data_IF_203313245244
#
_entry.id   IF_203313245244
#
_cell.length_a   1.000
_cell.length_b   1.000
_cell.length_c   1.000
_cell.angle_alpha   90.00
_cell.angle_beta   90.00
_cell.angle_gamma   90.00
#
_symmetry.space_group_name_H-M   'P 1'
#
loop_
_entity.id
_entity.type
_entity.pdbx_description
1 polymer ?
#
# COMPACT_ATOMS: atom_id res chain seq x y z
N UNK A 1 19.88 3.71 4.02
CA UNK A 1 19.51 2.76 5.41
C UNK A 1 19.40 0.83 4.81
N UNK A 2 20.38 0.30 5.09
CA UNK A 2 20.05 -1.01 4.83
C UNK A 2 18.68 -2.26 5.22
N UNK A 3 18.07 -2.86 4.58
CA UNK A 3 17.50 -3.68 5.30
C UNK A 3 17.43 -4.81 5.97
N UNK A 4 17.02 -5.30 6.56
CA UNK A 4 17.15 -6.25 7.45
C UNK A 4 16.23 -7.24 7.10
N UNK A 5 16.86 -8.74 7.23
CA UNK A 5 16.18 -9.60 7.12
C UNK A 5 15.51 -10.79 8.42
N UNK A 6 14.24 -10.66 8.46
CA UNK A 6 13.32 -11.24 9.15
C UNK A 6 12.44 -12.49 8.78
N UNK A 7 11.63 -13.46 9.44
CA UNK A 7 11.18 -14.34 9.56
C UNK A 7 9.61 -13.51 9.20
N UNK A 8 8.83 -14.26 8.18
CA UNK A 8 8.10 -13.93 7.55
C UNK A 8 6.88 -14.61 8.58
N UNK A 9 5.76 -13.52 8.26
CA UNK A 9 4.20 -13.65 8.72
C UNK A 9 3.66 -14.57 8.39
N UNK A 10 3.17 -15.09 9.48
CA UNK A 10 2.07 -16.62 8.66
C UNK A 10 0.72 -15.81 7.41
N UNK A 11 1.11 -16.51 6.64
CA UNK A 11 0.14 -16.42 5.21
C UNK A 11 1.17 -15.05 4.36
N UNK A 12 2.15 -14.64 4.76
CA UNK A 12 3.20 -14.77 3.85
C UNK A 12 3.24 -15.39 2.45
N UNK A 13 3.42 -14.50 1.63
CA UNK A 13 3.96 -15.42 0.04
C UNK A 13 5.21 -14.56 -0.35
N UNK A 14 6.64 -15.03 -0.52
CA UNK A 14 7.61 -13.84 -1.24
C UNK A 14 7.53 -13.87 -2.38
N UNK A 15 7.44 -12.49 -2.90
CA UNK A 15 7.44 -11.73 -4.12
C UNK A 15 6.17 -12.15 -4.60
N UNK A 16 4.89 -12.23 -3.81
CA UNK A 16 3.61 -12.50 -4.16
C UNK A 16 2.87 -11.98 -3.10
N UNK A 17 3.40 -11.12 -2.12
CA UNK A 17 1.79 -10.36 -1.24
C UNK A 17 2.57 -8.91 -1.68
N UNK A 18 1.27 -8.61 -1.89
CA UNK A 18 0.95 -7.04 -1.89
C UNK A 18 1.29 -6.67 -0.70
N UNK A 19 1.75 -4.98 -0.52
CA UNK A 19 1.56 -4.12 0.23
C UNK A 19 0.24 -3.41 0.54
N UNK A 20 -0.47 -2.99 1.34
CA UNK A 20 -1.43 -1.94 1.51
C UNK A 20 -1.32 -1.01 3.13
N UNK A 21 -0.82 0.04 2.77
CA UNK A 21 -1.04 0.71 3.95
C UNK A 21 -1.52 2.09 3.66
N UNK A 22 -2.65 2.14 4.47
CA UNK A 22 -4.08 3.47 4.76
C UNK A 22 -3.36 4.29 5.79
N UNK A 23 -4.13 5.30 5.66
CA UNK A 23 -3.13 6.73 7.00
C UNK A 23 -5.03 7.22 7.13
N UNK A 24 -5.40 7.20 7.95
CA UNK A 24 -6.53 8.52 8.77
C UNK A 24 -6.18 9.30 8.04
N UNK A 25 -5.13 10.33 7.93
CA UNK A 25 -5.25 11.22 7.39
C UNK A 25 -5.19 11.62 5.55
N UNK A 26 -4.89 10.60 4.75
CA UNK A 26 -5.56 10.38 3.62
C UNK A 26 -7.08 10.34 3.40
N UNK A 27 -7.18 9.19 4.14
CA UNK A 27 -9.21 9.39 4.39
C UNK A 27 -9.63 10.35 4.85
N UNK A 28 -9.36 11.33 5.36
CA UNK A 28 -9.82 12.75 5.80
C UNK A 28 -9.77 13.53 4.48
N UNK A 29 -9.08 13.27 3.71
CA UNK A 29 -8.60 14.37 2.48
C UNK A 29 -9.36 13.87 1.75
N UNK A 30 -10.41 12.73 1.48
CA UNK A 30 -10.95 12.33 0.69
C UNK A 30 -12.40 12.84 0.67
N UNK A 31 -12.87 12.83 -0.56
CA UNK A 31 -14.82 13.80 -0.58
C UNK A 31 -15.32 13.00 0.29
N UNK A 32 -15.51 11.63 0.31
CA UNK A 32 -16.15 10.61 1.46
C UNK A 32 -14.86 9.87 1.60
N UNK A 33 -14.91 9.81 3.12
CA UNK A 33 -13.76 8.93 3.72
C UNK A 33 -14.54 7.66 3.63
N UNK A 34 -15.91 7.31 4.01
CA UNK A 34 -16.62 6.08 4.07
C UNK A 34 -16.44 5.29 2.51
N UNK A 35 -16.77 5.84 1.52
CA UNK A 35 -15.96 5.66 -0.07
C UNK A 35 -15.08 4.96 -0.23
N UNK A 36 -14.05 5.95 0.47
CA UNK A 36 -12.29 5.78 0.19
C UNK A 36 -11.54 4.84 0.72
N UNK A 37 -12.32 4.38 2.07
CA UNK A 37 -12.04 2.88 2.74
C UNK A 37 -12.34 1.60 2.25
N UNK A 38 -13.82 1.91 1.72
CA UNK A 38 -14.40 0.87 0.78
C UNK A 38 -13.96 0.53 -0.38
N UNK A 39 -13.54 1.32 -1.53
CA UNK A 39 -12.21 1.33 -2.28
C UNK A 39 -11.07 0.86 -2.01
N UNK A 40 -10.27 0.96 -0.72
CA UNK A 40 -10.09 -0.27 -0.26
C UNK A 40 -9.77 -1.64 0.31
N UNK A 41 -11.07 -1.32 0.85
CA UNK A 41 -11.45 -2.95 0.75
C UNK A 41 -12.07 -3.76 -0.43
N UNK A 42 -12.30 -3.12 -1.63
CA UNK A 42 -12.66 -3.77 -2.87
C UNK A 42 -11.40 -3.69 -3.45
N UNK A 43 -10.50 -2.97 -3.51
CA UNK A 43 -9.25 -3.53 -4.06
C UNK A 43 -8.53 -4.85 -3.49
N UNK A 44 -8.67 -4.79 -1.61
CA UNK A 44 -8.56 -6.33 -1.31
C UNK A 44 -9.27 -7.62 -1.83
N UNK A 45 -10.45 -7.30 -2.11
CA UNK A 45 -11.33 -8.50 -1.91
C UNK A 45 -10.89 -8.80 -4.32
N UNK A 46 -10.27 -7.17 -4.71
CA UNK A 46 -9.94 -7.58 -6.13
C UNK A 46 -8.80 -8.63 -6.11
N UNK A 47 -7.51 -8.25 -5.44
CA UNK A 47 -6.58 -9.00 -5.55
C UNK A 47 -6.75 -10.57 -4.97
N UNK A 48 -7.36 -10.81 -3.91
CA UNK A 48 -7.67 -12.16 -3.60
C UNK A 48 -8.62 -12.75 -4.55
N UNK A 49 -9.33 -12.64 -5.36
CA UNK A 49 -10.32 -13.06 -6.28
C UNK A 49 -9.48 -13.39 -7.63
N UNK A 50 -8.33 -12.35 -7.91
CA UNK A 50 -7.65 -12.35 -9.55
C UNK A 50 -6.79 -13.05 -9.68
N UNK A 51 -6.14 -13.33 -8.31
CA UNK A 51 -4.75 -14.07 -8.14
C UNK A 51 -4.74 -14.92 -6.61
N UNK A 52 -3.48 -15.54 -6.55
CA UNK A 52 -3.25 -16.43 -4.99
C UNK A 52 -2.36 -15.34 -4.54
N UNK A 53 -2.58 -13.92 -5.09
CA UNK A 53 -1.42 -13.20 -3.87
C UNK A 53 -2.10 -13.07 -2.49
N UNK A 54 -1.15 -12.33 -1.52
CA UNK A 54 -1.04 -12.25 -0.13
C UNK A 54 -1.33 -10.73 0.15
N UNK A 55 -1.95 -10.18 1.15
CA UNK A 55 -2.19 -8.88 1.09
C UNK A 55 -1.06 -8.37 3.02
N UNK A 56 -0.48 -7.50 2.92
CA UNK A 56 0.51 -7.24 4.15
C UNK A 56 -0.35 -5.83 3.89
N UNK A 57 -1.32 -5.71 5.43
CA UNK A 57 -1.95 -4.28 5.79
C UNK A 57 -0.63 -3.84 6.62
N UNK A 58 0.15 -1.97 6.68
CA UNK A 58 1.35 -2.05 6.84
C UNK A 58 1.17 -1.15 7.70
N UNK A 59 0.95 -0.78 8.85
CA UNK A 59 1.06 0.21 9.78
C UNK A 59 2.97 1.06 9.59
N UNK A 60 2.53 2.00 9.59
CA UNK A 60 3.67 2.87 9.91
C UNK A 60 3.79 4.39 10.66
N UNK A 61 2.31 4.99 10.88
CA UNK A 61 2.09 5.86 12.13
C UNK A 61 1.37 5.33 12.99
N UNK A 62 1.48 5.24 14.43
CA UNK A 62 0.68 4.64 15.39
C UNK A 62 0.70 5.59 16.43
N UNK A 63 0.34 6.76 15.99
CA UNK A 63 0.37 7.95 17.39
C UNK A 63 -1.25 7.64 17.44
N UNK A 64 -1.52 8.36 18.89
CA UNK A 64 -3.18 8.54 19.53
C UNK A 64 -4.29 9.32 18.65
N UNK A 65 -3.54 10.23 17.76
CA UNK A 65 -4.40 11.39 16.75
C UNK A 65 -4.12 10.99 15.70
N UNK A 66 -3.19 9.97 14.73
CA UNK A 66 -3.13 9.69 13.22
C UNK A 66 -2.28 8.51 13.65
N UNK A 67 -3.11 7.12 13.85
CA UNK A 67 -2.93 6.23 13.63
C UNK A 67 -3.38 5.49 12.68
N UNK A 68 -2.46 4.64 11.89
CA UNK A 68 -3.00 3.87 10.50
C UNK A 68 -3.42 2.30 11.06
N UNK A 69 -3.27 2.20 12.36
CA UNK A 69 -4.13 0.73 12.78
C UNK A 69 -5.46 0.65 12.72
N UNK A 70 -6.19 1.80 12.80
CA UNK A 70 -7.50 2.39 12.95
C UNK A 70 -8.13 1.65 11.74
N UNK A 71 -7.84 2.18 10.47
CA UNK A 71 -7.68 2.05 9.08
C UNK A 71 -7.57 0.57 9.00
N UNK A 72 -6.40 0.16 9.09
CA UNK A 72 -6.00 -0.84 8.56
C UNK A 72 -6.92 -2.41 9.09
N UNK A 73 -7.13 -2.18 10.54
CA UNK A 73 -8.20 -2.81 11.60
C UNK A 73 -9.32 -3.12 10.72
N UNK A 74 -9.85 -1.59 10.36
CA UNK A 74 -11.51 -1.38 9.60
C UNK A 74 -11.18 -2.36 8.31
N UNK A 75 -10.44 -2.25 7.97
CA UNK A 75 -10.20 -2.96 6.31
C UNK A 75 -10.13 -4.43 6.96
N UNK A 76 -8.95 -5.26 7.82
CA UNK A 76 -8.61 -6.66 8.06
C UNK A 76 -10.61 -7.35 8.83
N UNK A 77 -11.26 -6.50 9.06
CA UNK A 77 -12.42 -6.72 9.60
C UNK A 77 -13.41 -7.74 8.61
N UNK A 78 -13.42 -6.90 7.01
CA UNK A 78 -13.70 -7.42 6.64
C UNK A 78 -13.07 -8.62 5.40
N UNK A 79 -12.07 -9.55 6.42
CA UNK A 79 -11.44 -10.29 6.16
C UNK A 79 -11.04 -11.59 7.23
N UNK A 80 -11.62 -11.05 7.98
CA UNK A 80 -11.44 -12.06 9.58
C UNK A 80 -10.49 -13.27 9.07
N UNK A 81 -11.68 -14.47 8.46
CA UNK A 81 -11.20 -15.39 8.14
C UNK A 81 -10.06 -15.69 7.55
N UNK A 82 -9.85 -14.97 6.26
CA UNK A 82 -8.87 -14.46 5.09
C UNK A 82 -7.65 -14.74 5.55
N UNK A 83 -6.63 -16.38 5.29
CA UNK A 83 -5.62 -15.92 6.14
C UNK A 83 -4.36 -15.46 5.38
N UNK A 84 -4.61 -15.16 3.86
CA UNK A 84 -3.89 -14.04 2.72
C UNK A 84 -4.10 -12.56 3.02
N UNK A 85 -5.12 -11.86 4.08
CA UNK A 85 -5.08 -10.64 4.77
C UNK A 85 -4.69 -10.80 5.93
N UNK A 86 -3.55 -9.94 6.23
CA UNK A 86 -2.52 -9.96 7.87
C UNK A 86 -2.28 -8.41 8.02
N UNK A 87 -2.04 -8.23 9.35
CA UNK A 87 -1.94 -6.96 9.85
C UNK A 87 -0.22 -6.87 10.11
N UNK A 88 0.90 -6.78 9.53
CA UNK A 88 2.29 -6.39 10.02
C UNK A 88 2.35 -6.07 11.69
N UNK A 89 3.32 -6.05 12.54
CA UNK A 89 3.40 -5.17 13.58
C UNK A 89 3.64 -4.03 13.38
N UNK A 90 3.38 -3.09 14.38
CA UNK A 90 3.23 -1.80 14.32
C UNK A 90 4.29 -1.46 15.61
N UNK A 91 5.56 -2.27 15.69
CA UNK A 91 6.66 -2.29 16.55
C UNK A 91 7.92 -2.43 15.89
N UNK A 92 7.40 -2.24 14.28
CA UNK A 92 9.13 -2.37 13.45
C UNK A 92 9.71 -0.98 13.59
N UNK A 93 11.20 -1.54 13.36
CA UNK A 93 11.85 -0.34 13.07
C UNK A 93 12.20 0.08 11.86
N UNK A 94 12.94 1.35 11.69
CA UNK A 94 12.76 1.37 10.16
C UNK A 94 13.58 0.73 9.13
N UNK A 95 14.66 -0.17 9.75
CA UNK A 95 15.70 -1.09 8.84
C UNK A 95 14.49 -2.67 8.88
N UNK A 96 13.89 -2.81 9.46
CA UNK A 96 12.67 -4.38 9.53
C UNK A 96 11.77 -4.21 8.66
N UNK A 97 11.18 -2.71 8.83
CA UNK A 97 10.08 -2.50 7.90
C UNK A 97 10.54 -2.19 6.26
N UNK A 98 12.12 -1.81 6.28
CA UNK A 98 12.22 -1.90 5.08
C UNK A 98 12.49 -3.50 4.11
N UNK A 99 13.03 -4.33 5.53
CA UNK A 99 12.88 -5.32 5.10
C UNK A 99 11.93 -6.40 4.70
N UNK A 100 10.66 -6.34 5.04
CA UNK A 100 9.28 -6.34 4.54
C UNK A 100 9.40 -5.90 3.73
N UNK A 101 9.40 -4.56 3.22
CA UNK A 101 8.52 -3.80 2.09
C UNK A 101 9.64 -4.41 0.97
N UNK A 102 10.75 -4.52 0.91
CA UNK A 102 11.86 -4.79 0.02
C UNK A 102 11.67 -6.78 -0.62
N UNK A 103 10.43 -6.78 0.12
CA UNK A 103 10.24 -8.30 -0.65
C UNK A 103 8.40 -8.71 -0.99
N UNK A 104 7.79 -7.44 -1.10
CA UNK A 104 6.90 -7.24 -1.83
C UNK A 104 6.66 -7.32 -3.32
N UNK A 105 5.65 -7.41 -3.86
CA UNK A 105 5.29 -7.78 -5.36
C UNK A 105 5.11 -6.42 -5.81
N UNK A 106 4.29 -5.59 -4.89
CA UNK A 106 4.15 -4.32 -5.08
C UNK A 106 3.22 -3.76 -4.08
N UNK A 107 3.44 -2.43 -3.90
CA UNK A 107 3.03 -1.69 -2.65
C UNK A 107 1.96 -0.42 -3.47
N UNK A 108 0.49 -0.24 -2.14
CA UNK A 108 -0.53 1.03 -2.23
C UNK A 108 -0.08 1.52 -1.63
N UNK A 109 0.07 2.68 -1.11
CA UNK A 109 0.89 3.35 0.35
C UNK A 109 0.03 5.17 0.26
N UNK A 110 -0.24 5.19 1.37
CA UNK A 110 -0.83 6.72 1.73
C UNK A 110 0.31 7.36 2.37
N UNK A 111 1.25 6.68 2.88
CA UNK A 111 2.29 7.27 3.72
C UNK A 111 4.29 7.34 2.61
N UNK A 112 4.29 8.20 2.68
CA UNK A 112 5.55 9.37 1.62
C UNK A 112 6.57 8.48 2.07
N UNK A 113 7.21 8.24 3.42
CA UNK A 113 8.24 7.28 3.83
C UNK A 113 8.64 5.90 3.55
N UNK A 114 7.15 5.35 3.63
CA UNK A 114 6.80 3.99 3.09
C UNK A 114 6.80 3.61 1.05
N UNK A 115 6.72 4.54 0.97
CA UNK A 115 6.72 4.92 -0.83
C UNK A 115 8.24 5.44 -1.22
N UNK A 116 8.89 5.98 -0.15
CA UNK A 116 10.45 5.95 -0.08
C UNK A 116 11.54 4.65 -0.27
N UNK A 117 10.61 3.91 1.03
CA UNK A 117 11.11 2.60 1.54
C UNK A 117 10.93 1.55 -0.28
N UNK A 118 9.73 1.55 -0.73
CA UNK A 118 9.83 0.80 -1.65
C UNK A 118 10.56 1.04 -2.91
N UNK A 119 10.54 2.36 -3.75
CA UNK A 119 11.20 2.65 -4.71
C UNK A 119 12.71 2.39 -4.37
N UNK A 120 13.30 2.79 -3.30
CA UNK A 120 14.54 2.21 -2.55
C UNK A 120 15.29 0.74 -3.07
N UNK A 121 13.95 -0.22 -2.95
CA UNK A 121 14.05 -1.55 -2.95
C UNK A 121 13.61 -1.93 -4.44
N UNK A 122 13.42 -1.14 -5.67
CA UNK A 122 12.72 -1.65 -6.94
C UNK A 122 11.30 -2.19 -6.83
N UNK A 123 10.51 -1.76 -5.75
CA UNK A 123 9.33 -2.09 -5.75
C UNK A 123 8.19 -1.50 -6.19
N UNK A 124 7.39 -1.96 -7.40
CA UNK A 124 6.60 -1.19 -8.36
C UNK A 124 5.28 -0.54 -6.85
N UNK A 125 5.06 0.93 -6.62
CA UNK A 125 4.45 1.53 -6.10
C UNK A 125 3.29 2.71 -6.91
N UNK A 126 2.24 2.25 -5.95
CA UNK A 126 1.40 3.42 -6.25
C UNK A 126 1.27 4.10 -4.71
N UNK A 127 1.21 5.49 -5.28
CA UNK A 127 0.60 6.28 -4.28
C UNK A 127 -0.06 7.04 -4.09
N UNK A 128 -1.49 7.33 -2.77
CA UNK A 128 -2.15 8.09 -2.96
C UNK A 128 -1.75 8.62 -1.77
N UNK A 129 -1.77 10.46 -2.41
CA UNK A 129 -1.29 11.27 -2.36
C UNK A 129 -2.26 12.43 -2.48
N UNK A 130 -1.73 13.16 -1.23
CA UNK A 130 -2.51 14.09 -0.62
C UNK A 130 -1.89 15.44 -0.52
N UNK A 131 -0.38 15.37 -0.69
CA UNK A 131 0.71 16.71 -1.28
C UNK A 131 1.57 16.82 -1.88
N UNK A 132 1.58 18.18 -2.33
CA UNK A 132 2.37 18.13 -3.52
C UNK A 132 3.76 17.94 -3.09
N UNK A 133 4.14 17.32 -2.19
CA UNK A 133 5.63 16.21 -1.57
C UNK A 133 5.39 14.97 -2.77
N UNK A 134 4.50 14.51 -2.58
CA UNK A 134 4.38 13.09 -3.26
C UNK A 134 4.27 13.14 -4.36
N UNK A 135 3.55 14.54 -5.00
CA UNK A 135 3.64 14.61 -6.72
C UNK A 135 4.98 15.29 -7.01
N UNK A 136 5.68 15.69 -6.09
CA UNK A 136 7.05 16.10 -6.51
C UNK A 136 8.09 15.06 -6.70
N UNK A 137 7.78 14.02 -5.74
CA UNK A 137 8.57 12.68 -5.75
C UNK A 137 8.48 11.62 -7.02
N UNK A 138 7.22 11.57 -7.35
CA UNK A 138 6.81 10.95 -9.20
C UNK A 138 7.39 11.71 -9.67
N UNK A 139 7.04 13.02 -9.99
CA UNK A 139 8.15 13.97 -10.75
C UNK A 139 9.26 14.00 -10.97
N UNK A 140 10.33 13.77 -10.38
CA UNK A 140 11.45 13.00 -9.79
C UNK A 140 12.41 12.54 -10.22
N UNK A 141 10.80 11.57 -9.78
CA UNK A 141 11.50 10.05 -9.85
C UNK A 141 11.04 9.43 -11.19
N UNK A 142 10.02 9.67 -12.15
CA UNK A 142 9.45 8.85 -13.20
C UNK A 142 9.40 9.97 -14.23
N UNK A 143 9.17 11.01 -14.09
CA UNK A 143 9.11 11.93 -15.17
C UNK A 143 7.62 12.73 -14.66
N UNK A 144 6.74 12.14 -14.55
CA UNK A 144 5.13 12.45 -14.19
C UNK A 144 4.58 11.48 -12.89
N UNK A 145 3.64 11.85 -12.88
CA UNK A 145 2.46 11.22 -11.57
C UNK A 145 1.80 10.02 -12.42
N UNK A 146 2.16 10.56 -13.69
CA UNK A 146 0.66 9.43 -14.55
C UNK A 146 1.14 8.20 -13.79
N UNK A 147 -0.06 7.38 -13.86
CA UNK A 147 0.46 5.67 -12.89
C UNK A 147 1.09 5.73 -11.98
N UNK A 148 1.79 6.46 -11.28
CA UNK A 148 2.78 6.50 -10.15
C UNK A 148 1.87 7.06 -8.52
N UNK A 149 0.47 7.86 -8.96
CA UNK A 149 0.09 8.12 -7.74
C UNK A 149 -1.28 8.88 -8.48
N UNK A 150 -2.48 8.52 -7.08
CA UNK A 150 -3.69 8.91 -7.18
C UNK A 150 -4.05 10.25 -6.10
N UNK A 151 -4.35 11.28 -6.58
CA UNK A 151 -4.50 12.66 -5.79
C UNK A 151 -5.76 12.00 -4.45
N UNK A 152 -5.69 12.14 -3.46
CA UNK A 152 -6.53 11.52 -2.47
C UNK A 152 -8.03 12.45 -2.71
N UNK A 153 -7.98 12.98 -3.22
CA UNK A 153 -9.35 14.02 -3.35
C UNK A 153 -9.97 13.51 -4.74
N UNK A 154 -9.63 12.39 -5.02
CA UNK A 154 -9.81 12.02 -6.76
C UNK A 154 -9.98 10.50 -6.27
N UNK A 155 -9.70 9.85 -5.11
CA UNK A 155 -10.20 8.77 -4.78
C UNK A 155 -11.90 8.76 -4.00
N UNK A 156 -12.90 8.39 -5.37
CA UNK A 156 -14.11 8.91 -5.06
C UNK A 156 -14.87 7.45 -5.34
N UNK A 157 -14.26 6.00 -5.88
CA UNK A 157 -14.77 5.17 -6.00
C UNK A 157 -13.70 3.90 -5.51
N UNK A 158 -14.41 2.87 -6.10
CA UNK A 158 -13.49 1.39 -6.36
C UNK A 158 -12.79 1.46 -7.77
N UNK A 159 -13.68 1.63 -8.51
CA UNK A 159 -12.91 1.13 -9.46
C UNK A 159 -11.62 1.68 -10.17
N UNK A 160 -11.65 2.77 -9.69
CA UNK A 160 -10.56 3.87 -9.83
C UNK A 160 -8.96 3.14 -9.45
N UNK A 161 -8.90 2.90 -8.18
CA UNK A 161 -8.37 2.33 -7.35
C UNK A 161 -7.80 1.13 -7.90
N UNK A 162 -8.54 0.05 -8.32
CA UNK A 162 -8.39 -1.26 -8.87
C UNK A 162 -7.85 -1.42 -9.92
N UNK A 163 -8.15 0.11 -10.94
CA UNK A 163 -7.43 0.33 -12.54
C UNK A 163 -5.99 0.91 -12.34
N UNK A 164 -5.61 1.61 -11.49
CA UNK A 164 -4.88 1.84 -11.19
C UNK A 164 -3.78 0.71 -10.66
N UNK A 165 -3.92 0.06 -9.71
CA UNK A 165 -3.09 -0.97 -9.52
C UNK A 165 -3.23 -1.74 -10.17
N UNK A 166 -3.61 -2.65 -11.27
CA UNK A 166 -3.99 -3.34 -12.34
C UNK A 166 -2.84 -2.90 -13.37
N UNK A 167 -2.89 -1.63 -13.81
CA UNK A 167 -1.71 -1.19 -14.50
C UNK A 167 -0.44 -1.03 -13.87
N UNK A 168 -0.03 -1.07 -12.58
CA UNK A 168 0.74 -0.96 -11.52
C UNK A 168 1.30 -2.52 -11.88
N UNK A 169 0.44 -3.40 -11.39
CA UNK A 169 1.06 -4.80 -11.96
C UNK A 169 1.75 -5.25 -13.28
N UNK A 170 1.31 -4.40 -14.17
CA UNK A 170 0.90 -5.12 -15.66
C UNK A 170 2.65 -4.55 -15.56
N UNK A 171 2.71 -3.19 -15.34
CA UNK A 171 3.91 -2.81 -15.72
C UNK A 171 5.38 -3.32 -14.49
N UNK A 172 4.95 -3.75 -13.57
CA UNK A 172 5.97 -4.10 -12.56
C UNK A 172 6.51 -5.67 -13.05
N UNK A 173 5.49 -6.14 -14.17
CA UNK A 173 5.93 -7.41 -14.18
C UNK A 173 6.54 -7.55 -15.42
N UNK A 174 6.20 -6.31 -16.50
CA UNK A 174 7.07 -6.21 -17.80
C UNK A 174 8.53 -5.71 -17.63
N UNK A 175 9.12 -4.99 -16.44
CA UNK A 175 10.34 -4.73 -15.80
C UNK A 175 10.72 -5.70 -15.44
N UNK A 176 10.11 -7.08 -15.08
CA UNK A 176 11.19 -7.97 -14.59
C UNK A 176 11.54 -9.39 -15.70
N UNK A 177 10.73 -9.22 -16.76
CA UNK A 177 11.31 -9.89 -18.19
C UNK A 177 12.85 -9.16 -18.99
#
# INVERSE_FOLDING_TARGET
>A
MAAEELPLPTGWKEKQTVGLNVSPLVLSHAKDKEAALNAFVSLVRHILRTSDRAVALIPHVTWAHDNDMDALSAIKAHFADEPRVFILSDRLNAMQYKGYVKRLCGLVTARTHVSVAAYSTFVPTLVIGYSVKARGIARDLFGSEEGHLIPAQELSGETELIAAYDALMRRGEAERE
#
